data_IF_214332976090
#
_entry.id   IF_214332976090
#
_cell.length_a   1.000
_cell.length_b   1.000
_cell.length_c   1.000
_cell.angle_alpha   90.00
_cell.angle_beta   90.00
_cell.angle_gamma   90.00
#
_symmetry.space_group_name_H-M   'P 1'
#
loop_
_entity.id
_entity.type
_entity.pdbx_description
1 polymer ?
#
# COMPACT_ATOMS: atom_id res chain seq x y z
N UNK A 1 13.99 -14.07 3.10
CA UNK A 1 15.04 -12.93 2.71
C UNK A 1 15.64 -12.01 4.51
N UNK A 2 16.26 -11.39 3.98
CA UNK A 2 16.25 -9.85 5.37
C UNK A 2 16.30 -8.85 4.46
N UNK A 3 16.48 -7.60 5.02
CA UNK A 3 16.42 -6.29 4.55
C UNK A 3 17.21 -5.64 5.71
N UNK A 4 18.15 -4.93 5.03
CA UNK A 4 18.73 -4.11 6.24
C UNK A 4 19.02 -2.76 5.38
N UNK A 5 18.84 -1.46 6.23
CA UNK A 5 18.93 -0.11 5.95
C UNK A 5 20.59 0.47 6.37
N UNK A 6 21.75 0.72 5.35
CA UNK A 6 22.62 1.94 6.22
C UNK A 6 22.87 2.86 5.87
N UNK A 7 23.10 4.37 6.36
CA UNK A 7 23.64 5.70 5.98
C UNK A 7 24.74 5.45 5.79
N UNK A 8 24.69 5.51 4.37
CA UNK A 8 26.17 5.38 3.56
C UNK A 8 26.88 6.70 3.67
N UNK A 9 26.56 7.80 4.44
CA UNK A 9 27.13 9.11 4.43
C UNK A 9 26.41 9.77 2.97
N UNK A 10 26.67 11.54 3.35
CA UNK A 10 26.20 12.19 2.66
C UNK A 10 26.86 11.86 1.16
N UNK A 11 26.05 12.59 -0.07
CA UNK A 11 26.61 12.73 -0.86
C UNK A 11 26.07 13.65 -2.05
N UNK A 12 27.26 14.30 -3.33
CA UNK A 12 26.16 15.76 -3.94
C UNK A 12 25.65 14.65 -5.46
N UNK A 13 25.85 13.28 -5.54
CA UNK A 13 24.62 12.73 -6.21
C UNK A 13 23.10 13.08 -6.06
N UNK A 14 22.25 13.36 -7.44
CA UNK A 14 20.92 13.90 -6.88
C UNK A 14 20.16 12.34 -7.24
N UNK A 15 18.82 12.35 -6.54
CA UNK A 15 17.95 11.68 -6.88
C UNK A 15 17.66 11.43 -8.33
N UNK A 16 16.84 10.38 -8.53
CA UNK A 16 16.91 10.22 -10.29
C UNK A 16 18.06 9.77 -11.24
N UNK A 17 19.57 10.02 -10.53
CA UNK A 17 20.55 9.74 -11.55
C UNK A 17 20.89 7.90 -11.21
N UNK A 18 20.60 7.17 -12.12
CA UNK A 18 21.46 6.21 -12.88
C UNK A 18 22.87 6.41 -12.27
N UNK A 19 23.43 5.83 -10.71
CA UNK A 19 24.67 6.46 -10.88
C UNK A 19 25.01 4.61 -9.55
N UNK A 20 24.60 3.51 -9.49
CA UNK A 20 24.29 2.75 -8.74
C UNK A 20 24.42 3.00 -7.07
N UNK A 21 24.05 4.35 -6.64
CA UNK A 21 23.53 4.70 -5.38
C UNK A 21 22.48 5.26 -5.34
N UNK A 22 21.57 4.41 -3.99
CA UNK A 22 20.19 5.01 -3.64
C UNK A 22 20.49 5.94 -2.65
N UNK A 23 19.61 7.40 -3.32
CA UNK A 23 19.97 8.80 -2.65
C UNK A 23 18.74 8.92 -2.39
N UNK A 24 18.61 9.28 -1.32
CA UNK A 24 17.66 10.11 -0.81
C UNK A 24 17.33 12.14 -0.76
N UNK A 25 16.69 12.53 -1.30
CA UNK A 25 17.18 14.14 -1.53
C UNK A 25 15.59 14.97 -2.20
N UNK A 26 16.24 16.33 -1.80
CA UNK A 26 15.37 17.08 -2.41
C UNK A 26 15.38 17.43 -4.21
N UNK A 27 14.55 17.70 -5.24
CA UNK A 27 14.38 18.59 -6.40
C UNK A 27 13.23 18.76 -6.36
N UNK A 28 13.66 20.32 -7.44
CA UNK A 28 12.41 21.07 -7.79
C UNK A 28 11.72 20.56 -8.98
N UNK A 29 10.31 20.29 -8.61
CA UNK A 29 9.76 19.76 -9.90
C UNK A 29 8.79 20.76 -9.67
N UNK A 30 8.35 22.08 -10.04
CA UNK A 30 6.84 22.55 -10.14
C UNK A 30 6.31 21.86 -11.07
N UNK A 31 6.46 21.23 -12.42
CA UNK A 31 5.24 20.51 -12.97
C UNK A 31 4.92 19.53 -12.48
N UNK A 32 5.19 18.61 -11.20
CA UNK A 32 4.45 17.52 -10.24
C UNK A 32 4.04 18.39 -9.59
N UNK A 33 2.78 18.79 -9.60
CA UNK A 33 1.70 19.75 -8.54
C UNK A 33 0.92 18.19 -7.76
N UNK A 34 1.16 17.32 -7.75
CA UNK A 34 0.69 16.78 -6.85
C UNK A 34 1.41 15.73 -6.47
N UNK A 35 2.70 15.36 -6.73
CA UNK A 35 3.74 14.42 -6.24
C UNK A 35 4.58 14.86 -5.43
N UNK A 36 4.71 14.88 -3.81
CA UNK A 36 5.41 15.20 -3.09
C UNK A 36 6.45 14.27 -2.91
N UNK A 37 6.63 13.00 -3.55
CA UNK A 37 7.75 12.08 -3.36
C UNK A 37 7.55 11.13 -5.02
N UNK A 38 8.65 10.48 -4.65
CA UNK A 38 8.53 9.18 -5.70
C UNK A 38 9.76 8.72 -5.34
N UNK A 39 9.52 7.20 -5.35
CA UNK A 39 10.93 6.13 -5.77
C UNK A 39 10.89 5.54 -6.92
N UNK A 40 12.03 5.87 -7.26
CA UNK A 40 12.27 5.64 -9.10
C UNK A 40 13.99 3.96 -8.50
N UNK A 41 13.31 3.02 -9.35
CA UNK A 41 14.14 2.02 -9.15
C UNK A 41 15.43 1.29 -10.26
N UNK A 42 16.35 1.48 -10.47
CA UNK A 42 17.08 0.86 -11.60
C UNK A 42 17.64 -0.50 -11.23
N UNK A 43 17.12 -1.21 -12.08
CA UNK A 43 16.55 -2.87 -12.57
C UNK A 43 17.79 -3.24 -13.16
N UNK A 44 18.44 -4.13 -13.15
CA UNK A 44 19.21 -4.74 -14.29
C UNK A 44 18.09 -5.99 -14.63
N UNK A 45 17.96 -5.49 -16.02
CA UNK A 45 16.73 -6.62 -16.95
C UNK A 45 17.11 -7.80 -17.37
N UNK A 46 18.35 -8.30 -17.14
CA UNK A 46 19.01 -9.46 -17.69
C UNK A 46 18.87 -10.34 -16.04
N UNK A 47 19.14 -9.65 -15.40
CA UNK A 47 19.28 -10.47 -13.68
C UNK A 47 17.98 -10.05 -13.39
N UNK A 48 17.60 -9.09 -13.43
CA UNK A 48 16.19 -8.97 -11.98
C UNK A 48 16.68 -8.44 -11.10
N UNK A 49 17.80 -8.39 -10.81
CA UNK A 49 18.45 -7.72 -9.64
C UNK A 49 18.18 -6.27 -9.88
N UNK A 50 17.93 -5.94 -8.38
CA UNK A 50 17.61 -4.07 -8.09
C UNK A 50 18.92 -3.49 -7.50
N UNK A 51 19.85 -2.67 -8.75
CA UNK A 51 20.55 -2.35 -8.47
C UNK A 51 20.75 -1.15 -7.61
N UNK A 52 19.59 -0.34 -7.96
CA UNK A 52 19.11 1.19 -7.01
C UNK A 52 17.86 1.23 -6.79
N UNK A 53 17.87 2.19 -5.57
CA UNK A 53 16.50 3.00 -5.53
C UNK A 53 16.54 3.70 -4.84
N UNK A 54 16.03 4.98 -5.70
CA UNK A 54 16.47 6.02 -5.49
C UNK A 54 14.89 6.93 -4.58
N UNK A 55 14.59 7.77 -3.76
CA UNK A 55 13.58 8.50 -3.30
C UNK A 55 14.56 9.93 -3.75
N UNK A 56 13.39 10.63 -4.31
CA UNK A 56 13.25 12.30 -4.35
C UNK A 56 12.00 12.94 -3.68
N UNK A 57 11.89 13.99 -3.05
CA UNK A 57 11.10 14.43 -2.27
C UNK A 57 10.80 16.21 -3.49
N UNK A 58 9.50 16.08 -3.53
CA UNK A 58 9.40 17.74 -4.32
C UNK A 58 9.50 18.83 -3.42
N UNK A 59 10.78 19.81 -3.70
CA UNK A 59 11.26 21.16 -2.73
C UNK A 59 10.27 21.98 -3.22
N UNK A 60 9.51 22.17 -4.70
CA UNK A 60 8.32 22.65 -4.96
C UNK A 60 7.02 23.26 -3.85
N UNK A 61 6.97 22.14 -2.66
CA UNK A 61 6.06 21.99 -1.63
C UNK A 61 6.56 22.24 -0.19
N UNK A 62 6.34 22.88 0.53
CA UNK A 62 6.47 23.53 1.93
C UNK A 62 6.65 22.48 2.66
N UNK A 63 7.76 22.30 3.87
CA UNK A 63 8.44 20.97 4.29
C UNK A 63 8.98 21.48 5.40
N UNK A 64 8.27 19.99 6.42
CA UNK A 64 8.56 20.49 7.76
C UNK A 64 9.11 19.13 8.76
N UNK A 65 10.22 19.66 9.43
CA UNK A 65 10.45 18.11 10.73
C UNK A 65 10.05 18.28 12.00
N UNK A 66 8.96 19.45 12.19
CA UNK A 66 8.57 19.25 13.66
C UNK A 66 8.06 18.34 13.84
N UNK A 67 8.23 17.93 15.53
CA UNK A 67 8.00 16.88 16.04
C UNK A 67 6.28 16.91 16.13
N UNK A 68 5.42 17.44 16.29
CA UNK A 68 3.91 17.71 16.58
C UNK A 68 3.30 17.85 15.20
N UNK A 69 3.83 18.10 13.94
CA UNK A 69 3.50 18.89 12.64
C UNK A 69 3.63 20.27 12.40
N UNK A 70 3.48 20.75 11.51
CA UNK A 70 3.46 22.20 11.22
C UNK A 70 2.28 22.73 10.24
N UNK A 71 1.46 23.79 10.66
CA UNK A 71 0.39 23.81 9.51
C UNK A 71 0.67 24.35 8.49
N UNK A 72 0.53 24.28 6.94
CA UNK A 72 0.56 23.95 5.67
C UNK A 72 1.86 23.66 5.15
N UNK A 73 2.53 22.87 5.89
CA UNK A 73 3.88 22.48 5.55
C UNK A 73 3.58 20.60 5.68
N UNK A 74 4.23 19.57 4.81
CA UNK A 74 4.08 18.19 4.81
C UNK A 74 5.42 17.32 5.11
N UNK A 75 4.89 16.74 6.16
CA UNK A 75 6.04 16.12 7.15
C UNK A 75 6.41 14.82 6.45
N UNK A 76 7.77 15.16 6.67
CA UNK A 76 9.15 14.71 6.16
C UNK A 76 9.08 13.40 6.21
N UNK A 77 8.95 12.71 7.40
CA UNK A 77 8.93 11.38 8.14
C UNK A 77 7.59 10.88 7.69
N UNK A 78 6.85 11.26 7.46
CA UNK A 78 5.33 10.76 7.00
C UNK A 78 5.52 10.04 5.41
N UNK A 79 6.08 11.09 4.67
CA UNK A 79 6.05 10.91 2.94
C UNK A 79 7.49 9.79 3.06
N UNK A 80 8.44 10.15 4.05
CA UNK A 80 9.89 9.07 3.73
C UNK A 80 9.15 7.80 3.89
N UNK A 81 8.45 7.76 4.75
CA UNK A 81 7.86 6.29 5.68
C UNK A 81 7.32 5.57 4.41
N UNK A 82 6.47 6.49 3.50
CA UNK A 82 5.35 5.91 2.32
C UNK A 82 6.77 5.35 1.36
N UNK A 83 8.18 6.05 0.67
CA UNK A 83 8.30 5.91 0.23
C UNK A 83 9.70 4.86 0.09
N UNK A 84 10.02 4.48 1.46
CA UNK A 84 10.83 3.97 2.23
C UNK A 84 10.00 2.42 1.97
N UNK A 85 8.78 2.56 1.93
CA UNK A 85 7.63 1.18 1.92
C UNK A 85 8.16 0.71 0.23
N UNK A 86 8.04 1.46 -0.73
CA UNK A 86 8.56 1.44 -2.46
C UNK A 86 9.93 1.21 -1.95
N UNK A 87 10.76 1.79 -1.84
CA UNK A 87 12.19 1.12 -1.66
C UNK A 87 12.13 -0.46 -1.12
N UNK A 88 11.53 -0.82 -0.06
CA UNK A 88 11.05 -1.93 0.02
C UNK A 88 10.80 -3.14 -0.83
N UNK A 89 9.83 -2.88 -2.03
CA UNK A 89 8.79 -3.46 -2.38
C UNK A 89 7.68 -3.42 -1.87
N UNK A 90 7.66 -2.80 -1.25
CA UNK A 90 5.72 -2.52 -1.46
C UNK A 90 5.04 -1.81 -2.07
N UNK A 91 4.29 -1.95 -2.47
CA UNK A 91 3.27 -1.44 -3.79
C UNK A 91 1.94 -0.28 -2.97
N UNK A 92 1.21 -0.04 -3.47
CA UNK A 92 -0.02 0.83 -2.52
C UNK A 92 -0.74 0.13 -2.00
N UNK A 93 -0.97 0.22 -0.76
CA UNK A 93 -2.85 -0.23 -0.02
C UNK A 93 -3.67 0.72 -0.69
N UNK A 94 -4.79 0.11 -1.07
CA UNK A 94 -6.34 0.47 -0.88
C UNK A 94 -6.98 0.35 0.76
N UNK A 95 -6.21 0.37 1.95
CA UNK A 95 -6.90 0.72 2.85
C UNK A 95 -6.66 2.16 3.38
N UNK A 96 -7.17 3.21 2.81
CA UNK A 96 -7.62 4.91 3.20
C UNK A 96 -8.96 5.01 2.35
N UNK A 97 -9.47 6.35 3.50
CA UNK A 97 -10.92 6.45 2.75
C UNK A 97 -10.81 8.77 2.40
N UNK A 98 -11.29 8.57 1.74
CA UNK A 98 -11.70 9.77 1.00
C UNK A 98 -12.70 10.26 1.12
N UNK A 99 -12.60 11.91 1.40
CA UNK A 99 -14.07 12.80 0.48
C UNK A 99 -13.59 13.78 -0.70
N UNK A 100 -14.83 13.90 -1.04
CA UNK A 100 -14.57 14.89 -2.64
C UNK A 100 -14.56 16.50 -2.12
N UNK A 101 -13.37 16.93 -2.47
CA UNK A 101 -13.56 18.57 -1.57
C UNK A 101 -14.40 19.40 -2.70
N UNK A 102 -15.27 20.48 -2.57
CA UNK A 102 -16.19 21.10 -3.36
C UNK A 102 -14.94 22.24 -4.57
N UNK A 103 -13.83 21.96 -4.14
CA UNK A 103 -12.89 22.61 -5.07
C UNK A 103 -12.38 21.94 -5.95
N UNK A 104 -12.63 20.83 -6.05
CA UNK A 104 -12.36 19.55 -6.63
C UNK A 104 -11.18 18.71 -6.46
N UNK A 105 -11.00 17.59 -6.52
CA UNK A 105 -9.78 16.59 -5.78
C UNK A 105 -10.75 15.97 -4.44
N UNK A 106 -9.70 14.99 -3.86
CA UNK A 106 -9.64 14.08 -3.20
C UNK A 106 -9.28 14.91 -1.62
N UNK A 107 -9.72 14.11 -0.21
CA UNK A 107 -9.03 14.64 0.68
C UNK A 107 -9.19 13.37 1.86
N UNK A 108 -7.74 12.82 2.04
CA UNK A 108 -7.80 11.73 2.85
C UNK A 108 -8.85 11.94 4.31
N UNK A 109 -9.42 11.40 4.85
CA UNK A 109 -10.06 11.50 6.03
C UNK A 109 -9.59 10.23 7.04
N UNK A 110 -9.12 9.30 6.96
CA UNK A 110 -8.84 8.16 7.45
C UNK A 110 -7.90 6.99 6.46
N UNK A 111 -6.59 6.83 6.77
CA UNK A 111 -6.09 5.98 6.29
C UNK A 111 -5.27 4.52 7.72
N UNK A 112 -5.48 3.44 7.14
CA UNK A 112 -5.28 1.85 7.58
C UNK A 112 -3.59 1.30 7.43
N UNK A 113 -3.15 2.19 6.05
CA UNK A 113 -1.80 2.05 5.73
C UNK A 113 -1.21 3.18 5.63
N UNK A 114 -0.12 3.42 5.96
CA UNK A 114 1.23 4.24 5.09
C UNK A 114 0.77 4.52 3.58
N UNK A 115 1.70 2.75 3.46
CA UNK A 115 1.03 2.92 2.14
C UNK A 115 0.00 2.92 1.18
N UNK A 116 -1.17 3.92 1.96
CA UNK A 116 -2.22 4.45 0.90
C UNK A 116 -1.64 5.89 -0.21
N UNK A 117 -1.96 5.65 -1.58
CA UNK A 117 -1.40 6.59 -2.24
C UNK A 117 -1.90 7.98 -2.26
N UNK A 118 -2.15 8.71 -1.23
CA UNK A 118 -2.72 9.96 -1.06
C UNK A 118 -2.21 10.11 -0.08
N UNK A 119 -1.66 11.03 0.46
CA UNK A 119 -0.84 11.79 1.60
C UNK A 119 -2.52 12.16 2.76
N UNK A 120 -2.00 12.30 3.97
CA UNK A 120 -2.65 13.30 4.83
C UNK A 120 -2.15 14.72 4.04
N UNK A 121 -3.60 15.90 4.81
CA UNK A 121 -3.10 17.06 4.71
C UNK A 121 -1.89 17.31 5.36
N UNK A 122 -1.38 18.77 4.75
CA UNK A 122 0.09 19.29 5.69
C UNK A 122 -0.95 19.72 6.97
N UNK A 123 0.63 19.87 7.66
CA UNK A 123 0.43 19.60 9.07
C UNK A 123 -0.20 18.21 9.85
N UNK A 124 -0.25 17.47 9.36
CA UNK A 124 -0.59 16.49 9.75
C UNK A 124 1.09 15.39 10.10
N UNK A 125 0.69 14.47 10.91
CA UNK A 125 1.88 13.86 11.34
C UNK A 125 1.14 12.01 11.48
N UNK A 126 0.21 11.45 10.73
CA UNK A 126 -0.36 10.98 11.06
C UNK A 126 -0.17 9.30 10.29
N UNK A 127 0.46 9.81 9.02
CA UNK A 127 1.36 8.91 8.31
C UNK A 127 2.82 8.46 8.48
N UNK A 128 3.18 8.77 10.39
CA UNK A 128 4.53 8.57 10.89
C UNK A 128 4.42 6.97 11.13
N UNK A 129 3.52 6.07 11.66
CA UNK A 129 3.54 4.78 12.01
C UNK A 129 2.82 4.04 10.60
N UNK A 130 3.68 2.72 10.86
CA UNK A 130 3.03 1.91 9.96
C UNK A 130 1.83 1.10 10.70
N UNK A 131 1.16 0.68 9.84
CA UNK A 131 -0.02 0.38 10.01
C UNK A 131 0.15 -1.49 9.82
N UNK A 132 -1.26 -2.43 10.21
CA UNK A 132 -1.19 -3.67 9.86
C UNK A 132 -0.70 -4.07 8.77
N UNK A 133 -1.56 -3.57 7.79
CA UNK A 133 -1.09 -4.10 6.17
C UNK A 133 0.17 -3.63 5.91
N UNK A 134 0.91 -2.73 6.11
CA UNK A 134 1.95 -2.11 6.20
C UNK A 134 3.19 -2.81 6.47
N UNK A 135 3.09 -3.95 7.61
CA UNK A 135 3.61 -4.87 8.76
C UNK A 135 3.71 -6.23 7.72
N UNK A 136 2.75 -6.42 7.42
CA UNK A 136 2.27 -7.65 6.83
C UNK A 136 2.67 -7.86 5.34
N UNK A 137 2.81 -6.57 5.23
CA UNK A 137 3.17 -6.66 3.52
C UNK A 137 4.79 -6.42 3.17
N UNK A 138 5.58 -6.51 4.66
CA UNK A 138 6.72 -6.14 4.03
C UNK A 138 7.39 -7.09 5.16
N UNK A 139 6.60 -7.64 5.81
CA UNK A 139 7.13 -9.70 6.38
C UNK A 139 6.73 -10.50 5.41
N UNK A 140 5.82 -10.46 4.60
CA UNK A 140 5.54 -11.49 3.48
C UNK A 140 6.63 -11.44 2.31
N UNK A 141 7.91 -9.87 2.16
CA UNK A 141 8.77 -9.81 1.51
C UNK A 141 9.94 -10.27 2.42
N UNK A 142 10.36 -9.82 3.70
CA UNK A 142 11.28 -10.36 4.20
C UNK A 142 11.07 -11.18 5.80
N UNK A 143 10.25 -11.97 5.12
CA UNK A 143 9.89 -13.13 6.52
C UNK A 143 10.53 -13.41 8.06
N UNK A 144 10.62 -12.75 9.07
CA UNK A 144 11.41 -13.52 10.14
C UNK A 144 10.65 -14.70 10.88
N UNK A 145 10.88 -14.62 12.16
CA UNK A 145 10.55 -15.98 13.03
C UNK A 145 9.05 -16.09 13.54
N UNK A 146 8.29 -14.79 13.46
CA UNK A 146 7.34 -14.61 14.30
C UNK A 146 5.80 -14.32 12.73
N UNK A 147 6.62 -13.78 11.54
CA UNK A 147 5.72 -13.83 10.45
C UNK A 147 5.47 -15.11 10.49
N UNK A 148 6.27 -16.58 10.69
CA UNK A 148 5.78 -17.34 9.81
C UNK A 148 5.08 -18.19 10.84
N UNK A 149 4.80 -17.78 11.91
CA UNK A 149 3.90 -18.46 12.80
C UNK A 149 2.08 -17.91 12.77
N UNK A 150 2.14 -16.64 11.58
CA UNK A 150 0.63 -15.95 11.19
C UNK A 150 0.07 -17.46 10.70
N UNK A 151 -1.38 -16.88 10.19
CA UNK A 151 -1.93 -17.50 9.28
C UNK A 151 -2.29 -16.51 8.00
N UNK A 152 -3.12 -17.30 7.13
CA UNK A 152 -3.68 -16.45 6.03
C UNK A 152 -5.22 -16.77 5.71
N UNK A 153 -5.49 -16.24 4.36
CA UNK A 153 -7.06 -16.19 4.28
C UNK A 153 -6.57 -16.39 2.62
N UNK A 154 -7.28 -17.33 1.94
CA UNK A 154 -7.06 -17.21 0.06
C UNK A 154 -8.36 -17.78 -0.26
N UNK A 155 -8.55 -17.26 -1.58
CA UNK A 155 -9.93 -17.61 -1.94
C UNK A 155 -10.26 -17.02 -3.22
N UNK A 156 -11.18 -16.42 -4.09
CA UNK A 156 -11.38 -16.48 -5.20
C UNK A 156 -12.97 -15.27 -4.97
N UNK A 157 -12.59 -14.05 -5.66
CA UNK A 157 -13.81 -12.92 -6.47
C UNK A 157 -14.24 -13.49 -7.52
N UNK A 158 -15.99 -13.39 -7.61
CA UNK A 158 -16.19 -13.52 -9.20
C UNK A 158 -17.69 -12.28 -9.14
N UNK A 159 -17.72 -11.83 -10.37
CA UNK A 159 -18.83 -10.86 -10.31
C UNK A 159 -19.83 -11.80 -11.49
N UNK A 160 -21.46 -12.22 -11.13
CA UNK A 160 -22.22 -12.85 -12.19
C UNK A 160 -21.28 -14.48 -12.43
N UNK A 161 -20.65 -15.15 -11.45
CA UNK A 161 -19.98 -16.27 -11.72
C UNK A 161 -18.69 -16.33 -13.15
N UNK A 162 -18.32 -15.23 -13.37
CA UNK A 162 -16.92 -14.77 -13.68
C UNK A 162 -16.02 -14.29 -12.66
N UNK A 163 -14.71 -14.41 -12.72
CA UNK A 163 -13.56 -13.89 -12.07
C UNK A 163 -13.69 -12.31 -12.08
N UNK A 164 -13.41 -11.71 -11.01
CA UNK A 164 -13.08 -10.32 -10.89
C UNK A 164 -11.74 -10.27 -10.72
N UNK A 165 -10.66 -9.87 -11.57
CA UNK A 165 -9.63 -8.88 -11.47
C UNK A 165 -9.41 -7.54 -10.76
N UNK A 166 -8.86 -7.17 -9.81
CA UNK A 166 -8.65 -6.37 -9.05
C UNK A 166 -9.27 -5.79 -7.61
N UNK A 167 -10.48 -6.54 -7.45
CA UNK A 167 -11.01 -6.52 -6.53
C UNK A 167 -10.39 -6.31 -5.47
N UNK A 168 -10.59 -5.11 -4.09
CA UNK A 168 -9.92 -5.38 -3.35
C UNK A 168 -10.70 -5.91 -2.06
N UNK A 169 -9.37 -7.10 -1.40
CA UNK A 169 -10.13 -7.49 -0.40
C UNK A 169 -9.57 -7.47 1.12
N UNK A 170 -10.46 -7.10 1.69
CA UNK A 170 -9.91 -6.62 3.56
C UNK A 170 -10.41 -7.53 4.20
N UNK A 171 -9.27 -8.22 5.20
CA UNK A 171 -9.65 -9.04 6.23
C UNK A 171 -9.61 -8.42 7.36
N UNK A 172 -10.19 -8.35 8.19
CA UNK A 172 -10.51 -7.22 9.61
C UNK A 172 -10.42 -8.40 10.63
N UNK A 173 -9.89 -8.03 11.59
CA UNK A 173 -9.63 -8.71 12.78
C UNK A 173 -10.35 -7.98 13.79
N UNK A 174 -12.00 -8.47 14.55
CA UNK A 174 -12.48 -8.07 15.37
C UNK A 174 -12.01 -8.03 17.13
N UNK A 175 -10.86 -8.66 16.97
CA UNK A 175 -10.13 -8.87 18.51
C UNK A 175 -8.86 -7.16 18.74
N UNK A 176 -8.43 -7.52 17.80
CA UNK A 176 -7.32 -6.29 17.45
C UNK A 176 -7.54 -4.97 16.77
N UNK A 177 -8.58 -4.67 15.78
CA UNK A 177 -8.77 -4.12 15.11
C UNK A 177 -8.01 -3.69 13.76
N UNK A 178 -7.41 -4.82 13.68
CA UNK A 178 -5.82 -4.65 12.50
C UNK A 178 -7.08 -4.95 11.48
N UNK A 179 -6.35 -4.28 9.89
CA UNK A 179 -7.16 -4.20 8.66
C UNK A 179 -5.96 -4.57 7.82
N UNK A 180 -6.01 -5.78 7.50
CA UNK A 180 -4.90 -6.09 6.03
C UNK A 180 -5.76 -6.35 5.04
N UNK A 181 -5.06 -6.03 3.52
CA UNK A 181 -5.89 -6.10 2.27
C UNK A 181 -4.97 -6.48 1.29
N UNK A 182 -5.52 -7.54 0.42
CA UNK A 182 -4.86 -7.37 -1.38
C UNK A 182 -5.91 -7.85 -1.82
N UNK A 183 -5.69 -7.76 -3.43
CA UNK A 183 -6.17 -7.81 -4.34
C UNK A 183 -6.20 -9.20 -5.20
N UNK A 184 -7.03 -9.52 -5.58
CA UNK A 184 -7.25 -10.63 -6.95
C UNK A 184 -6.37 -9.89 -7.67
N UNK A 185 -5.24 -10.82 -8.08
CA UNK A 185 -4.24 -10.08 -9.28
C UNK A 185 -4.07 -11.24 -10.09
N UNK A 186 -4.91 -12.48 -10.43
CA UNK A 186 -4.72 -12.89 -11.46
C UNK A 186 -6.17 -13.01 -12.56
N UNK A 187 -6.24 -13.60 -13.34
CA UNK A 187 -7.05 -13.77 -14.44
C UNK A 187 -8.41 -15.11 -13.59
N UNK A 188 -7.69 -15.47 -12.77
CA UNK A 188 -8.89 -16.65 -12.02
C UNK A 188 -9.63 -15.57 -11.17
N UNK A 189 -9.19 -14.50 -10.41
CA UNK A 189 -9.84 -13.69 -10.13
C UNK A 189 -9.62 -14.13 -8.52
N UNK A 190 -8.25 -14.79 -8.14
CA UNK A 190 -8.00 -15.37 -7.17
C UNK A 190 -7.14 -14.53 -6.41
N UNK A 191 -6.81 -14.48 -4.89
CA UNK A 191 -6.33 -13.67 -3.78
C UNK A 191 -5.90 -14.32 -2.78
N UNK A 192 -4.54 -14.06 -1.96
CA UNK A 192 -3.90 -14.42 -1.20
C UNK A 192 -3.36 -13.06 0.04
N UNK A 193 -4.34 -13.07 1.40
CA UNK A 193 -4.09 -12.32 2.03
C UNK A 193 -3.29 -13.49 3.59
N UNK A 194 -2.05 -12.55 3.68
CA UNK A 194 -0.57 -13.60 4.64
C UNK A 194 -0.92 -12.54 5.65
N UNK A 195 0.13 -13.03 6.91
CA UNK A 195 0.34 -11.95 7.53
C UNK A 195 -0.75 -11.99 8.89
N UNK A 196 -2.00 -12.95 9.11
CA UNK A 196 -2.77 -12.65 9.68
C UNK A 196 -2.79 -13.27 11.28
N UNK A 197 -3.40 -12.65 11.71
CA UNK A 197 -3.37 -13.23 13.57
C UNK A 197 -4.43 -14.43 13.64
N UNK A 198 -4.03 -15.41 14.55
CA UNK A 198 -5.05 -16.16 14.64
C UNK A 198 -6.04 -16.37 15.13
N UNK A 199 -7.34 -16.57 14.48
CA UNK A 199 -8.70 -16.13 14.96
C UNK A 199 -10.11 -15.91 14.01
N UNK A 200 -11.07 -15.07 14.26
CA UNK A 200 -11.97 -15.09 14.01
C UNK A 200 -11.74 -13.60 12.87
N UNK A 201 -12.04 -13.66 11.48
CA UNK A 201 -11.63 -12.16 10.57
C UNK A 201 -13.33 -12.26 9.85
N UNK A 202 -13.36 -10.56 9.04
CA UNK A 202 -14.64 -10.42 8.68
C UNK A 202 -14.03 -10.31 7.78
N UNK A 203 -13.95 -11.05 6.30
CA UNK A 203 -14.11 -10.50 5.12
C UNK A 203 -14.68 -9.40 4.59
N UNK A 204 -14.26 -8.35 3.47
CA UNK A 204 -15.22 -7.48 2.67
C UNK A 204 -14.60 -7.79 1.62
N UNK A 205 -14.93 -7.14 0.28
CA UNK A 205 -14.74 -7.04 -0.51
C UNK A 205 -15.24 -5.99 -1.16
N UNK A 206 -14.45 -4.86 -2.24
CA UNK A 206 -14.58 -3.69 -2.27
C UNK A 206 -14.36 -2.99 -3.59
N UNK A 207 -15.02 -1.94 -4.46
CA UNK A 207 -14.69 -1.68 -5.54
C UNK A 207 -13.46 -0.70 -5.09
N UNK A 208 -12.37 -0.64 -5.85
CA UNK A 208 -11.37 1.01 -5.60
C UNK A 208 -12.20 1.98 -5.67
N UNK A 209 -12.72 3.02 -4.84
CA UNK A 209 -13.67 4.23 -4.96
C UNK A 209 -12.87 5.54 -4.60
N UNK A 210 -11.55 5.38 -3.61
CA UNK A 210 -10.75 5.97 -3.00
C UNK A 210 -9.81 6.86 -3.10
N UNK A 211 -9.33 6.28 -4.15
CA UNK A 211 -8.26 6.63 -4.94
C UNK A 211 -7.97 6.39 -6.85
N UNK A 212 -7.08 6.78 -7.90
CA UNK A 212 -6.98 6.53 -8.69
C UNK A 212 -6.64 4.99 -9.01
N UNK A 213 -7.42 4.39 -10.18
CA UNK A 213 -6.86 3.06 -10.61
C UNK A 213 -5.39 2.76 -11.02
N UNK A 214 -4.99 3.60 -11.51
CA UNK A 214 -3.48 3.70 -11.89
C UNK A 214 -2.26 4.08 -10.70
N UNK A 215 -3.19 4.27 -9.42
CA UNK A 215 -1.87 4.29 -8.22
C UNK A 215 -1.60 2.81 -7.92
N UNK A 216 -2.70 1.23 -8.49
CA UNK A 216 -2.54 0.20 -7.71
C UNK A 216 -2.05 -0.69 -8.84
N UNK A 217 -2.65 -0.36 -10.06
CA UNK A 217 -2.63 -1.06 -11.27
C UNK A 217 -1.85 -0.32 -12.53
N UNK A 218 -1.05 -1.29 -13.14
CA UNK A 218 -0.70 -0.76 -14.63
C UNK A 218 -1.83 -0.28 -15.41
N UNK A 219 -1.74 1.01 -16.20
CA UNK A 219 -3.01 1.42 -16.75
C UNK A 219 -3.66 0.70 -18.00
N UNK A 220 -2.82 -0.39 -18.35
CA UNK A 220 -3.27 -1.52 -19.23
C UNK A 220 -4.24 -2.29 -19.07
N UNK A 221 -4.26 -2.49 -17.63
CA UNK A 221 -5.35 -3.14 -17.17
C UNK A 221 -6.33 -3.07 -16.92
N UNK A 222 -7.42 -3.69 -17.09
CA UNK A 222 -8.81 -3.54 -16.81
C UNK A 222 -9.24 -3.36 -15.49
N UNK A 223 -10.13 -2.98 -14.66
CA UNK A 223 -10.29 -3.34 -13.77
C UNK A 223 -11.67 -2.44 -13.57
N UNK A 224 -12.71 -3.71 -13.12
CA UNK A 224 -14.49 -3.59 -13.14
C UNK A 224 -14.82 -2.92 -11.58
N UNK A 225 -14.80 -1.96 -11.61
CA UNK A 225 -15.31 -1.17 -10.29
C UNK A 225 -17.09 -0.73 -10.16
N UNK A 226 -17.92 -2.13 -10.95
CA UNK A 226 -19.19 -1.68 -11.26
C UNK A 226 -20.02 -2.62 -10.42
N UNK A 227 -19.65 -2.69 -8.94
CA UNK A 227 -20.31 -3.44 -8.17
C UNK A 227 -20.41 -3.28 -6.31
N UNK A 228 -20.98 -3.54 -5.94
CA UNK A 228 -21.33 -3.45 -4.19
C UNK A 228 -20.28 -3.63 -3.27
N UNK A 229 -19.81 -3.49 -2.11
CA UNK A 229 -19.56 -3.65 -1.06
C UNK A 229 -20.14 -4.86 -0.34
N UNK A 230 -19.30 -6.33 -0.28
CA UNK A 230 -20.00 -7.34 -0.38
C UNK A 230 -19.03 -8.47 1.01
N UNK A 231 -19.95 -8.94 2.10
CA UNK A 231 -18.74 -9.58 3.00
C UNK A 231 -18.91 -11.10 3.02
N UNK A 232 -18.14 -11.60 2.94
CA UNK A 232 -18.62 -13.06 3.38
C UNK A 232 -19.46 -13.49 4.35
N UNK A 233 -20.46 -14.54 3.98
CA UNK A 233 -21.38 -14.94 4.59
C UNK A 233 -21.07 -15.83 5.87
N UNK A 234 -19.93 -15.95 6.50
CA UNK A 234 -19.14 -16.49 7.44
C UNK A 234 -18.57 -15.59 8.01
N UNK A 235 -17.79 -15.87 9.10
CA UNK A 235 -17.07 -15.39 10.32
C UNK A 235 -15.82 -16.18 9.22
N UNK A 236 -14.30 -15.83 8.93
CA UNK A 236 -13.16 -16.90 8.44
C UNK A 236 -12.50 -17.14 9.87
N UNK A 237 -12.20 -18.19 10.07
CA UNK A 237 -11.11 -18.46 11.07
C UNK A 237 -9.86 -18.60 10.43
N UNK A 238 -9.03 -17.77 11.05
CA UNK A 238 -7.64 -17.94 10.73
C UNK A 238 -6.62 -18.83 11.94
N UNK A 239 -5.87 -20.08 11.15
CA UNK A 239 -5.27 -20.51 11.90
C UNK A 239 -3.85 -20.16 11.89
N UNK A 240 -3.39 -20.44 13.07
CA UNK A 240 -1.96 -19.96 13.05
C UNK A 240 -0.63 -20.68 12.13
N UNK A 241 -0.14 -20.28 11.42
CA UNK A 241 0.76 -21.14 10.36
C UNK A 241 0.15 -21.67 8.98
N UNK A 242 -1.64 -21.74 8.79
CA UNK A 242 -2.09 -22.16 8.07
C UNK A 242 -3.18 -21.15 7.51
N UNK A 243 -3.28 -21.35 6.26
CA UNK A 243 -4.32 -20.91 5.25
C UNK A 243 -6.09 -21.23 6.14
N UNK A 244 -6.94 -20.46 5.65
CA UNK A 244 -7.92 -20.84 6.15
C UNK A 244 -9.23 -21.52 5.32
N UNK A 245 -8.38 -22.30 4.80
CA UNK A 245 -8.90 -22.87 3.04
C UNK A 245 -9.39 -21.78 2.27
N UNK A 246 -10.31 -22.11 1.03
CA UNK A 246 -10.67 -21.21 -0.18
C UNK A 246 -11.94 -20.50 0.27
N UNK A 247 -11.88 -19.29 0.24
CA UNK A 247 -13.44 -18.43 0.66
C UNK A 247 -13.92 -17.45 -0.57
N UNK A 248 -14.90 -18.48 -1.39
CA UNK A 248 -15.32 -17.92 -2.72
C UNK A 248 -16.40 -16.52 -2.03
N UNK A 249 -16.17 -15.36 -2.73
CA UNK A 249 -17.37 -14.23 -2.53
C UNK A 249 -17.69 -13.72 -4.15
N UNK A 250 -18.95 -13.74 -4.25
CA UNK A 250 -19.72 -13.35 -5.37
C UNK A 250 -20.07 -11.98 -5.00
N UNK A 251 -20.22 -10.90 -5.70
CA UNK A 251 -19.90 -9.48 -5.52
C UNK A 251 -21.58 -9.26 -6.65
N UNK A 252 -22.19 -8.31 -5.35
CA UNK A 252 -23.59 -8.30 -6.54
C UNK A 252 -23.00 -6.73 -7.37
N UNK A 253 -23.67 -6.63 -8.78
CA UNK A 253 -23.86 -5.47 -8.84
C UNK A 253 -24.35 -4.07 -8.41
N UNK A 254 -23.84 -3.42 -8.93
CA UNK A 254 -23.97 -1.96 -8.58
C UNK A 254 -25.63 -1.57 -9.19
#
# INVERSE_FOLDING_TARGET
ASITYEFAGFTSALPNEDDGMSTLGFLEKPELDRVLASTSFLIDDATGALIEADIFFNSAFPWSVAENGESGRFDVQSIALHEIGHMSGLGHSALGETELRESGGRRVIASEAVMFPIAFAAGSIAGRTPRADDIAGISDLYPDGDFRQLGSISGRVTKDGRPLFGAHVVAFDPASGALVGNFTLNAQGQFSIDGLSAGPHILRVEPLDDADIDSFFESTRTVDLEYRVTYANRLIVVSRRGDSGPVDIEVARK
#
